data_IF_635451071154
#
_entry.id   IF_635451071154
#
_cell.length_a   1.000
_cell.length_b   1.000
_cell.length_c   1.000
_cell.angle_alpha   90.00
_cell.angle_beta   90.00
_cell.angle_gamma   90.00
#
_symmetry.space_group_name_H-M   'P 1'
#
loop_
_entity.id
_entity.type
_entity.pdbx_description
1 polymer ?
#
# COMPACT_ATOMS: atom_id res chain seq x y z
N UNK A 1 -7.87 7.76 7.90
CA UNK A 1 -6.42 7.85 8.37
C UNK A 1 -5.93 7.66 8.54
N UNK A 2 -4.89 6.80 8.55
CA UNK A 2 -3.91 6.19 9.89
C UNK A 2 -3.69 7.03 10.32
N UNK A 3 -3.56 8.66 10.84
CA UNK A 3 -2.96 9.31 12.02
C UNK A 3 -4.51 10.80 11.85
N UNK A 4 -4.68 10.95 12.63
CA UNK A 4 -5.83 11.76 13.32
C UNK A 4 -5.45 12.94 13.40
N UNK A 5 -5.20 14.04 11.89
CA UNK A 5 -4.65 15.35 11.55
C UNK A 5 -5.74 16.77 11.97
N UNK A 6 -6.77 16.30 12.94
CA UNK A 6 -7.57 17.27 13.04
C UNK A 6 -7.06 17.67 14.45
N UNK A 7 -7.24 19.24 14.50
CA UNK A 7 -6.64 20.49 15.16
C UNK A 7 -6.60 20.33 16.85
N UNK A 8 -7.79 19.58 16.83
CA UNK A 8 -8.12 18.91 18.63
C UNK A 8 -7.00 17.82 19.21
N UNK A 9 -6.70 17.13 18.20
CA UNK A 9 -5.82 15.71 18.43
C UNK A 9 -4.31 16.17 17.82
N UNK A 10 -4.02 16.86 17.28
CA UNK A 10 -2.91 17.08 16.31
C UNK A 10 -2.25 18.41 17.02
N UNK A 11 -1.62 18.64 17.73
CA UNK A 11 -1.33 19.99 18.58
C UNK A 11 -0.12 20.85 17.20
N UNK A 12 0.68 19.67 16.58
CA UNK A 12 1.42 20.28 15.28
C UNK A 12 1.00 20.68 13.80
N UNK A 13 -0.19 20.13 13.84
CA UNK A 13 -1.05 20.67 12.59
C UNK A 13 -0.39 21.72 11.90
N UNK A 14 -0.73 22.70 12.21
CA UNK A 14 -0.06 23.78 11.29
C UNK A 14 1.48 23.62 10.41
N UNK A 15 2.53 22.64 11.48
CA UNK A 15 3.71 22.22 10.69
C UNK A 15 3.93 20.98 10.65
N UNK A 16 2.64 19.96 10.37
CA UNK A 16 2.77 18.77 10.89
C UNK A 16 3.43 18.58 9.28
N UNK A 17 4.67 17.69 9.38
CA UNK A 17 4.96 17.02 7.88
C UNK A 17 4.42 15.47 7.89
N UNK A 18 3.94 14.84 8.99
CA UNK A 18 3.64 13.21 8.81
C UNK A 18 2.73 13.18 8.27
N UNK A 19 1.49 14.05 7.26
CA UNK A 19 0.81 13.75 6.67
C UNK A 19 1.25 13.42 5.30
N UNK A 20 2.57 14.08 5.08
CA UNK A 20 2.76 14.31 4.02
C UNK A 20 3.86 13.02 3.42
N UNK A 21 4.69 12.62 4.65
CA UNK A 21 5.63 11.72 4.92
C UNK A 21 4.48 10.60 4.66
N UNK A 22 3.32 10.26 5.57
CA UNK A 22 2.72 8.90 5.22
C UNK A 22 2.39 9.08 4.08
N UNK A 23 1.46 9.95 3.17
CA UNK A 23 1.26 10.13 1.59
C UNK A 23 2.00 9.46 0.75
N UNK A 24 3.45 9.85 1.24
CA UNK A 24 4.89 9.36 0.42
C UNK A 24 4.78 7.66 0.32
N UNK A 25 4.57 7.44 1.85
CA UNK A 25 4.86 6.40 2.14
C UNK A 25 4.02 4.87 1.29
N UNK A 26 2.43 5.62 1.30
CA UNK A 26 1.66 4.24 0.98
C UNK A 26 1.64 4.81 -0.18
N UNK A 27 2.05 6.04 -1.16
CA UNK A 27 2.35 5.98 -2.85
C UNK A 27 3.45 4.92 -3.32
N UNK A 28 4.85 4.61 -2.24
CA UNK A 28 5.71 4.09 -2.71
C UNK A 28 4.84 2.54 -3.01
N UNK A 29 4.60 2.32 -1.42
CA UNK A 29 3.74 0.96 -0.99
C UNK A 29 3.09 0.33 -2.56
N UNK A 30 2.34 0.98 -3.08
CA UNK A 30 1.25 1.06 -4.19
C UNK A 30 2.05 1.26 -5.76
N UNK A 31 3.32 1.80 -5.72
CA UNK A 31 4.06 1.79 -6.71
C UNK A 31 4.58 0.85 -6.81
N UNK A 32 5.08 -0.12 -5.44
CA UNK A 32 5.73 -1.30 -5.22
C UNK A 32 4.92 -2.29 -6.09
N UNK A 33 3.79 -2.58 -5.88
CA UNK A 33 2.55 -3.52 -5.96
C UNK A 33 2.30 -3.25 -7.17
N UNK A 34 2.02 -2.05 -8.56
CA UNK A 34 2.15 -1.74 -9.75
C UNK A 34 3.24 -2.80 -10.70
N UNK A 35 4.49 -3.11 -10.10
CA UNK A 35 5.48 -4.24 -10.58
C UNK A 35 5.11 -5.20 -10.25
N UNK A 36 4.33 -5.70 -9.85
CA UNK A 36 3.59 -7.60 -10.02
C UNK A 36 2.32 -7.42 -10.55
N UNK A 37 2.00 -8.52 -11.48
CA UNK A 37 1.21 -8.70 -12.58
C UNK A 37 0.83 -10.01 -11.79
N UNK A 38 -0.20 -10.72 -11.69
CA UNK A 38 -1.02 -12.18 -11.90
C UNK A 38 -0.28 -12.84 -12.65
N UNK A 39 0.36 -12.63 -13.42
CA UNK A 39 1.18 -13.81 -14.31
C UNK A 39 2.68 -13.52 -13.76
N UNK A 40 2.99 -12.90 -13.32
CA UNK A 40 4.47 -12.93 -12.66
C UNK A 40 4.29 -13.86 -11.17
N UNK A 41 3.25 -13.66 -10.27
CA UNK A 41 2.75 -14.35 -9.13
C UNK A 41 2.53 -15.68 -9.60
N UNK A 42 2.40 -16.43 -10.65
CA UNK A 42 2.20 -17.89 -10.81
C UNK A 42 3.10 -17.92 -11.64
N UNK A 43 4.06 -17.71 -11.99
CA UNK A 43 5.20 -17.99 -13.02
C UNK A 43 6.05 -19.12 -12.29
N UNK A 44 6.65 -19.93 -12.47
CA UNK A 44 7.35 -20.89 -11.96
C UNK A 44 6.13 -21.83 -10.60
N UNK A 45 4.97 -21.26 -10.15
CA UNK A 45 4.41 -21.50 -9.18
C UNK A 45 3.25 -22.00 -9.57
N UNK A 46 3.43 -23.49 -9.97
CA UNK A 46 2.28 -24.18 -9.93
C UNK A 46 1.50 -24.49 -8.93
N UNK A 47 1.45 -24.70 -8.00
CA UNK A 47 0.31 -25.25 -7.28
C UNK A 47 -0.55 -23.71 -6.64
N UNK A 48 -0.41 -22.79 -7.19
CA UNK A 48 -0.99 -21.50 -7.03
C UNK A 48 -1.64 -21.71 -8.33
N UNK A 49 -1.05 -22.02 -9.91
CA UNK A 49 -1.55 -21.78 -10.80
C UNK A 49 -2.85 -22.70 -10.48
N UNK A 50 -2.77 -24.01 -9.96
CA UNK A 50 -3.75 -25.17 -9.89
C UNK A 50 -5.06 -24.46 -8.81
N UNK A 51 -5.05 -23.56 -7.91
CA UNK A 51 -5.29 -22.96 -6.94
C UNK A 51 -6.64 -21.89 -7.50
N UNK A 52 -5.95 -21.35 -8.79
CA UNK A 52 -6.21 -20.45 -9.53
C UNK A 52 -7.59 -20.76 -10.17
N UNK A 53 -7.58 -22.34 -10.96
CA UNK A 53 -8.03 -23.00 -11.66
C UNK A 53 -9.48 -23.34 -11.47
N UNK A 54 -9.76 -23.08 -10.18
CA UNK A 54 -11.18 -24.05 -9.47
C UNK A 54 -11.92 -23.07 -9.59
N UNK A 55 -13.56 -23.30 -10.85
CA UNK A 55 -14.81 -22.90 -10.27
C UNK A 55 -15.25 -22.95 -8.63
#
# INVERSE_FOLDING_TARGET
SLVNCSSEFCHITPACRLKQALSKAVQSFLTELDNYTLADLVEENQPLYKLLLVE
#
